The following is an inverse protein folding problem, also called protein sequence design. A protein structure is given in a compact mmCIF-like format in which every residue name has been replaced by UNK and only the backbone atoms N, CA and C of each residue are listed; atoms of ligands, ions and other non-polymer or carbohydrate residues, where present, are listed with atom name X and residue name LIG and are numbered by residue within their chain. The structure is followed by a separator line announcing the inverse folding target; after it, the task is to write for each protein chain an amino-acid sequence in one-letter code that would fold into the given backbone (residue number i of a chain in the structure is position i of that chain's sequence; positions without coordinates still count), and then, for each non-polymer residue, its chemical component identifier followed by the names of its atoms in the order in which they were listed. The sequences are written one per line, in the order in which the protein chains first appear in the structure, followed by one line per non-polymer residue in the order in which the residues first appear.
data_IF_633819247463
#
_entry.id   IF_633819247463
#
_cell.length_a   1.000
_cell.length_b   1.000
_cell.length_c   1.000
_cell.angle_alpha   90.00
_cell.angle_beta   90.00
_cell.angle_gamma   90.00
#
_symmetry.space_group_name_H-M   'P 1'
#
loop_
_entity.id
_entity.type
_entity.pdbx_description
1 polymer ?
#
# COMPACT_ATOMS: atom_id res chain seq x y z
N UNK A 1 -29.61 1.12 -11.00
CA UNK A 1 -31.46 1.23 -10.92
C UNK A 1 -31.69 2.11 -9.54
N UNK A 2 -33.30 2.33 -9.25
CA UNK A 2 -33.42 2.78 -8.03
C UNK A 2 -33.67 1.43 -7.26
N UNK A 3 -33.42 1.84 -5.82
CA UNK A 3 -32.98 0.47 -5.46
C UNK A 3 -31.84 -0.49 -4.70
N UNK A 4 -31.19 0.04 -5.96
CA UNK A 4 -30.00 -0.85 -5.98
C UNK A 4 -29.07 -0.48 -4.83
N UNK A 5 -28.24 -1.45 -4.12
CA UNK A 5 -27.12 -1.23 -2.85
C UNK A 5 -25.86 -0.83 -3.86
N UNK A 6 -24.82 0.24 -3.06
CA UNK A 6 -24.49 0.65 -3.78
C UNK A 6 -23.30 1.59 -2.62
N UNK A 7 -21.98 1.46 -2.82
CA UNK A 7 -20.76 2.27 -2.52
C UNK A 7 -20.58 3.31 -3.26
N UNK A 8 -20.19 4.06 -3.00
CA UNK A 8 -19.64 5.48 -3.56
C UNK A 8 -18.53 6.28 -3.45
N UNK A 9 -17.11 7.23 -3.79
CA UNK A 9 -16.74 8.12 -3.50
C UNK A 9 -17.51 9.57 -3.49
N UNK A 10 -18.02 10.01 -3.10
CA UNK A 10 -18.92 11.48 -2.87
C UNK A 10 -17.87 12.51 -2.18
N UNK A 11 -18.08 13.89 -2.58
CA UNK A 11 -18.20 15.20 -1.66
C UNK A 11 -19.20 15.23 -1.07
N UNK A 12 -19.31 15.37 -0.02
CA UNK A 12 -20.54 15.81 1.46
C UNK A 12 -21.26 14.33 1.66
N UNK A 13 -20.83 13.17 1.61
CA UNK A 13 -21.54 11.93 2.02
C UNK A 13 -21.65 11.85 3.03
N UNK A 14 -21.33 12.74 4.23
CA UNK A 14 -21.73 12.86 5.88
C UNK A 14 -23.50 13.30 5.62
N UNK A 15 -24.45 12.63 4.70
CA UNK A 15 -25.49 13.22 4.95
C UNK A 15 -26.25 12.00 4.51
N UNK A 16 -27.66 12.43 4.78
CA UNK A 16 -28.96 11.29 4.03
C UNK A 16 -29.11 10.99 2.65
N UNK A 17 -28.56 12.21 2.11
CA UNK A 17 -28.66 11.87 0.54
C UNK A 17 -27.32 12.66 0.36
N UNK A 18 -26.53 12.02 -0.58
CA UNK A 18 -25.47 12.59 -1.75
C UNK A 18 -25.80 12.52 -2.94
N UNK A 19 -25.20 13.26 -4.00
CA UNK A 19 -24.63 12.84 -5.73
C UNK A 19 -23.32 12.65 -5.87
N UNK A 20 -23.62 11.19 -6.48
CA UNK A 20 -22.06 10.77 -6.99
C UNK A 20 -22.18 10.49 -8.46
N UNK A 21 -21.03 10.88 -8.74
CA UNK A 21 -20.97 9.72 -10.35
C UNK A 21 -21.25 8.44 -10.60
N UNK A 22 -21.48 8.23 -11.73
CA UNK A 22 -22.14 7.23 -11.72
C UNK A 22 -20.67 6.37 -11.95
N UNK A 23 -19.43 6.45 -12.71
CA UNK A 23 -18.40 6.15 -12.66
C UNK A 23 -17.36 5.84 -11.65
N UNK A 24 -18.11 6.61 -10.53
CA UNK A 24 -17.39 6.56 -9.02
C UNK A 24 -18.58 5.34 -8.02
N UNK A 25 -19.61 5.04 -9.08
CA UNK A 25 -20.63 4.09 -7.73
C UNK A 25 -20.30 2.63 -8.51
N UNK A 26 -20.48 2.16 -7.55
CA UNK A 26 -20.13 0.53 -7.75
C UNK A 26 -21.32 -0.28 -6.95
N UNK A 27 -21.52 -1.34 -7.46
CA UNK A 27 -22.57 -2.26 -6.53
C UNK A 27 -22.14 -2.76 -5.70
N UNK A 28 -22.99 -2.86 -4.40
CA UNK A 28 -22.01 -3.84 -3.17
C UNK A 28 -22.40 -5.17 -3.80
N UNK A 29 -21.53 -6.06 -3.48
CA UNK A 29 -21.46 -7.32 -3.67
C UNK A 29 -22.43 -8.20 -2.87
N UNK A 30 -23.73 -9.01 -3.68
CA UNK A 30 -24.39 -10.08 -3.00
C UNK A 30 -23.61 -11.03 -2.15
N UNK A 31 -23.13 -10.71 -1.18
CA UNK A 31 -22.16 -11.64 -0.46
C UNK A 31 -22.45 -11.40 0.97
N UNK A 32 -23.57 -10.78 1.67
CA UNK A 32 -24.10 -10.21 2.64
C UNK A 32 -23.15 -8.65 2.97
N UNK A 33 -22.52 -8.42 2.48
CA UNK A 33 -21.09 -7.10 3.29
C UNK A 33 -22.63 -6.08 3.49
N UNK A 34 -22.58 -5.79 4.74
CA UNK A 34 -22.91 -4.67 4.99
C UNK A 34 -22.74 -3.30 4.52
N UNK A 35 -23.52 -1.92 4.91
CA UNK A 35 -22.88 -0.81 4.50
C UNK A 35 -21.99 -0.02 5.11
N UNK A 36 -21.80 -0.35 6.17
CA UNK A 36 -20.95 0.00 6.96
C UNK A 36 -19.28 -0.77 6.22
N UNK A 37 -19.20 -2.11 6.25
CA UNK A 37 -18.36 -2.68 5.67
C UNK A 37 -18.05 -2.05 4.16
N UNK A 38 -19.11 -2.12 3.60
CA UNK A 38 -19.08 -1.18 1.66
C UNK A 38 -18.61 0.10 1.98
N UNK A 39 -18.71 1.07 2.80
CA UNK A 39 -18.44 2.34 3.22
C UNK A 39 -16.79 2.77 3.41
N UNK A 40 -16.14 1.59 3.98
CA UNK A 40 -14.47 1.19 3.94
C UNK A 40 -13.98 1.18 2.49
N UNK A 41 -14.29 0.81 1.83
CA UNK A 41 -13.78 0.19 0.19
C UNK A 41 -13.56 1.00 -0.75
N UNK A 42 -14.00 2.13 -0.85
CA UNK A 42 -14.46 2.82 -2.29
C UNK A 42 -12.74 3.18 -2.45
N UNK A 43 -12.35 3.95 -1.56
CA UNK A 43 -11.27 4.99 -1.34
C UNK A 43 -10.24 4.51 -1.53
N UNK A 44 -10.32 3.07 -0.58
CA UNK A 44 -8.70 2.03 0.32
C UNK A 44 -8.88 1.84 -1.11
N UNK A 45 -9.65 0.90 -1.86
CA UNK A 45 -9.45 0.09 -2.92
C UNK A 45 -8.71 0.50 -4.15
N UNK A 46 -9.67 1.71 -4.57
CA UNK A 46 -9.15 2.70 -5.36
C UNK A 46 -7.74 2.92 -5.67
N UNK A 47 -7.34 3.14 -4.39
CA UNK A 47 -5.54 3.92 -4.40
C UNK A 47 -4.98 2.44 -4.38
N UNK A 48 -5.37 1.84 -3.18
CA UNK A 48 -4.27 0.64 -3.28
C UNK A 48 -3.71 -0.38 -4.35
N UNK A 49 -5.20 -1.05 -4.94
CA UNK A 49 -5.43 -1.07 -6.68
C UNK A 49 -4.30 -0.09 -7.40
N UNK A 50 -4.47 0.98 -7.35
CA UNK A 50 -4.01 1.77 -8.55
C UNK A 50 -2.14 2.03 -8.14
N UNK A 51 -1.97 1.59 -6.60
CA UNK A 51 -0.92 1.74 -6.37
C UNK A 51 0.12 0.51 -6.75
N UNK A 52 -0.51 -0.97 -6.24
CA UNK A 52 -0.12 -1.95 -6.47
C UNK A 52 -0.17 -2.66 -8.41
N UNK A 53 -1.16 -2.19 -8.41
CA UNK A 53 -1.60 -3.11 -9.92
C UNK A 53 -0.97 -1.91 -11.37
N UNK A 54 -1.94 -0.82 -11.21
CA UNK A 54 -1.41 0.45 -11.89
C UNK A 54 -0.06 1.15 -12.23
N UNK A 55 0.24 1.65 -11.55
CA UNK A 55 1.54 2.35 -10.91
C UNK A 55 2.95 1.49 -10.76
N UNK A 56 2.10 0.38 -9.72
CA UNK A 56 3.44 -0.69 -9.18
C UNK A 56 3.63 -1.87 -10.06
N UNK A 57 2.36 -2.18 -11.28
CA UNK A 57 2.47 -2.87 -12.46
C UNK A 57 3.40 -4.21 -11.09
N UNK A 58 2.50 -4.82 -9.99
CA UNK A 58 3.42 -5.71 -9.92
C UNK A 58 2.89 -6.89 -10.51
N UNK A 59 4.05 -7.70 -10.65
CA UNK A 59 3.81 -8.76 -11.45
C UNK A 59 3.78 -9.85 -10.63
N UNK A 60 3.64 -11.41 -10.88
CA UNK A 60 3.62 -12.72 -10.34
C UNK A 60 5.01 -12.97 -9.91
N UNK A 61 5.00 -13.46 -8.64
CA UNK A 61 6.12 -14.00 -8.15
C UNK A 61 7.14 -12.28 -8.11
N UNK A 62 7.06 -11.17 -7.93
CA UNK A 62 7.15 -10.14 -7.28
C UNK A 62 7.64 -10.09 -5.86
N UNK A 63 8.13 -9.31 -5.39
CA UNK A 63 8.53 -9.09 -3.67
C UNK A 63 7.98 -7.40 -3.60
N UNK A 64 7.22 -7.13 -2.55
CA UNK A 64 7.01 -5.99 -2.08
C UNK A 64 6.77 -5.70 -0.82
N UNK A 65 7.14 -4.82 -0.45
CA UNK A 65 7.50 -3.58 0.67
C UNK A 65 5.99 -2.60 0.61
N UNK A 66 5.10 -2.69 2.11
CA UNK A 66 4.11 -2.00 2.12
C UNK A 66 4.10 -1.03 2.97
N UNK A 67 4.80 0.08 3.21
CA UNK A 67 5.23 1.47 4.29
C UNK A 67 3.88 1.90 5.10
N UNK A 68 3.86 1.87 6.45
CA UNK A 68 2.53 2.01 6.90
C UNK A 68 1.45 0.55 6.93
N UNK A 69 1.50 -0.39 7.13
CA UNK A 69 1.11 -1.17 6.36
C UNK A 69 -0.41 -1.70 7.67
N UNK A 70 -0.59 -1.36 8.73
CA UNK A 70 -1.11 -0.81 9.13
C UNK A 70 -2.65 0.08 9.37
N UNK A 71 -2.67 0.85 8.94
CA UNK A 71 -3.34 1.17 8.32
C UNK A 71 -4.48 0.57 7.42
N UNK A 72 -5.44 1.65 7.33
CA UNK A 72 -7.07 0.99 6.68
C UNK A 72 -6.49 0.30 5.02
N UNK A 73 -5.90 1.66 4.39
CA UNK A 73 -5.28 1.59 3.05
C UNK A 73 -4.14 0.61 3.04
N UNK A 74 -2.97 0.25 3.91
CA UNK A 74 -1.93 -0.48 3.99
C UNK A 74 -2.74 -1.95 3.98
N UNK A 75 -3.89 -2.72 5.23
CA UNK A 75 -4.39 -3.80 5.18
C UNK A 75 -4.97 -4.43 3.43
N UNK A 76 -5.60 -3.16 2.90
CA UNK A 76 -5.65 -3.37 1.71
C UNK A 76 -4.85 -3.45 0.73
N UNK A 77 -3.51 -2.91 0.44
CA UNK A 77 -2.44 -3.08 0.11
C UNK A 77 -1.71 -4.38 -0.12
N UNK A 78 -1.98 -5.28 0.81
CA UNK A 78 -0.97 -6.39 1.65
C UNK A 78 -2.22 -7.80 1.02
N UNK A 79 -3.27 -7.54 0.97
CA UNK A 79 -4.69 -8.37 -0.06
C UNK A 79 -4.47 -8.15 -1.39
N UNK A 80 -4.66 -6.93 -1.86
CA UNK A 80 -4.34 -6.82 -3.05
C UNK A 80 -2.58 -7.38 -3.62
N UNK A 81 -1.66 -7.07 -3.27
CA UNK A 81 -0.18 -7.83 -3.55
C UNK A 81 -0.65 -9.44 -3.99
N UNK A 82 -0.88 -9.82 -2.71
CA UNK A 82 -1.34 -11.58 -2.76
C UNK A 82 -2.23 -11.65 -3.37
N UNK A 83 -3.36 -11.39 -3.71
CA UNK A 83 -4.00 -11.85 -4.61
C UNK A 83 -3.50 -11.59 -6.11
N UNK A 84 -2.75 -10.55 -6.72
CA UNK A 84 -1.47 -10.47 -7.47
C UNK A 84 -0.26 -11.64 -7.99
N UNK A 85 -0.43 -12.52 -6.79
CA UNK A 85 1.00 -13.36 -6.70
C UNK A 85 1.68 -12.82 -6.39
N UNK A 86 2.22 -12.20 -5.86
CA UNK A 86 3.29 -11.50 -4.73
C UNK A 86 3.98 -12.98 -4.23
N UNK A 87 5.35 -13.00 -4.27
CA UNK A 87 6.80 -13.94 -3.25
C UNK A 87 6.80 -13.82 -2.16
N UNK A 88 6.76 -12.54 -2.18
CA UNK A 88 6.66 -12.06 -0.78
C UNK A 88 6.58 -10.75 -0.44
N UNK A 89 5.26 -11.03 0.55
CA UNK A 89 4.66 -9.21 1.17
C UNK A 89 5.12 -8.92 2.24
N UNK A 90 6.16 -7.53 2.32
CA UNK A 90 6.61 -7.27 3.66
C UNK A 90 6.04 -5.80 4.28
N UNK A 91 4.82 -5.66 5.45
CA UNK A 91 4.40 -4.66 5.98
C UNK A 91 5.43 -4.35 7.11
N UNK A 92 5.25 -2.67 7.22
CA UNK A 92 5.46 -2.03 8.20
C UNK A 92 5.03 -1.75 9.43
N UNK A 93 5.04 -1.68 10.40
CA UNK A 93 4.39 -0.44 11.64
C UNK A 93 5.11 -0.49 12.90
N UNK A 94 4.93 1.21 13.14
CA UNK A 94 5.58 1.10 14.31
C UNK A 94 4.93 0.82 15.41
N UNK A 95 3.36 0.47 15.93
CA UNK A 95 3.05 -0.34 16.50
C UNK A 95 2.82 -1.89 16.65
N UNK A 96 3.60 -2.92 17.71
CA UNK A 96 3.76 -3.95 18.38
C UNK A 96 2.72 -5.16 17.57
N UNK A 97 1.38 -4.37 18.64
CA UNK A 97 0.00 -5.40 18.27
C UNK A 97 -0.32 -5.09 16.73
N UNK A 98 -0.32 -3.91 16.19
CA UNK A 98 -0.73 -3.91 14.92
C UNK A 98 0.31 -4.84 14.22
N UNK A 99 1.11 -5.00 13.99
CA UNK A 99 2.25 -5.71 13.58
C UNK A 99 2.19 -6.99 13.54
N UNK A 100 2.23 -7.62 14.54
CA UNK A 100 2.20 -8.87 14.95
C UNK A 100 0.84 -9.44 13.82
N UNK A 101 -0.20 -8.34 13.71
CA UNK A 101 -1.42 -8.93 13.22
C UNK A 101 -1.53 -8.92 11.21
N UNK A 102 -0.49 -8.40 11.02
CA UNK A 102 -0.53 -7.82 9.41
C UNK A 102 -0.36 -9.42 8.70
N UNK A 103 0.04 -10.22 9.59
CA UNK A 103 -0.04 -11.81 9.00
C UNK A 103 -1.40 -12.25 8.44
N UNK A 104 -2.71 -11.77 9.03
CA UNK A 104 -4.08 -11.91 9.06
C UNK A 104 -4.40 -11.18 7.65
N UNK A 105 -3.69 -10.23 7.34
CA UNK A 105 -4.19 -9.07 6.15
C UNK A 105 -3.36 -9.50 4.88
N UNK A 106 -2.01 -10.66 5.38
CA UNK A 106 -1.10 -10.98 3.76
C UNK A 106 -0.12 -10.53 3.87
N UNK A 107 0.56 -10.42 4.83
CA UNK A 107 1.81 -9.70 5.40
C UNK A 107 2.86 -11.31 5.30
N UNK A 108 3.88 -11.45 5.08
CA UNK A 108 4.92 -12.93 5.22
C UNK A 108 5.58 -12.27 6.19
N UNK A 109 6.17 -11.09 6.24
CA UNK A 109 7.20 -10.33 7.33
C UNK A 109 6.56 -9.41 7.59
N UNK A 110 6.82 -8.90 9.33
CA UNK A 110 6.48 -7.30 9.16
C UNK A 110 7.57 -6.68 10.02
N UNK A 111 7.82 -5.90 9.99
CA UNK A 111 8.97 -5.06 10.30
C UNK A 111 8.72 -3.78 11.23
N UNK A 112 9.45 -3.29 12.28
CA UNK A 112 9.17 -2.05 12.68
C UNK A 112 9.87 -1.16 12.08
N UNK A 113 9.26 -0.05 11.98
CA UNK A 113 9.73 1.27 10.97
C UNK A 113 10.68 2.17 12.09
N UNK A 114 10.34 1.62 13.07
CA UNK A 114 11.28 2.52 14.24
C UNK A 114 12.53 1.88 14.48
N UNK A 115 12.99 0.97 13.64
CA UNK A 115 14.38 0.20 13.77
C UNK A 115 14.86 0.96 12.75
N UNK A 116 15.83 1.80 12.63
CA UNK A 116 16.91 2.45 11.80
C UNK A 116 17.51 1.62 10.90
N UNK A 117 17.47 -0.05 10.95
CA UNK A 117 18.02 -1.23 10.73
C UNK A 117 16.95 -1.80 9.30
N UNK A 118 15.42 -1.18 9.56
CA UNK A 118 14.52 -1.74 8.63
C UNK A 118 15.36 -1.89 7.37
N UNK A 119 15.70 -1.38 6.66
CA UNK A 119 16.08 -1.29 5.12
C UNK A 119 16.87 -2.73 5.10
N UNK A 120 17.95 -3.03 6.49
CA UNK A 120 18.63 -4.63 6.04
C UNK A 120 17.65 -5.52 6.29
N UNK A 121 16.48 -5.67 7.54
CA UNK A 121 16.31 -6.43 7.22
C UNK A 121 15.14 -6.73 5.81
N UNK A 122 14.68 -6.16 5.40
CA UNK A 122 14.22 -6.15 3.74
C UNK A 122 15.37 -6.66 2.89
N UNK A 123 16.61 -6.49 3.17
CA UNK A 123 17.87 -6.67 1.85
C UNK A 123 17.81 -8.84 2.64
N UNK A 124 17.97 -8.63 3.89
CA UNK A 124 18.33 -10.41 4.22
C UNK A 124 16.93 -10.71 3.94
N UNK A 125 15.97 -10.43 3.64
CA UNK A 125 14.39 -11.18 3.40
C UNK A 125 14.51 -11.86 2.01
N UNK A 126 15.51 -10.61 1.20
CA UNK A 126 15.38 -10.32 -0.43
C UNK A 126 16.50 -11.17 -0.75
N UNK A 127 17.46 -11.64 0.05
CA UNK A 127 19.26 -12.46 -0.18
C UNK A 127 19.53 -10.75 -1.21
N UNK A 128 19.11 -10.29 -0.34
CA UNK A 128 20.70 -9.05 -0.91
C UNK A 128 20.02 -7.53 -1.95
N UNK A 129 18.83 -8.62 -2.52
CA UNK A 129 18.38 -7.68 -3.32
C UNK A 129 17.75 -6.53 -3.67
N UNK A 130 16.71 -6.21 -2.56
CA UNK A 130 15.86 -5.25 -2.00
C UNK A 130 14.21 -5.80 -2.47
N UNK A 131 13.30 -5.00 -2.54
CA UNK A 131 12.32 -5.46 -3.20
C UNK A 131 11.95 -5.16 -4.46
N UNK A 132 11.48 -5.41 -5.11
CA UNK A 132 10.94 -5.26 -6.51
C UNK A 132 9.71 -3.96 -6.43
N UNK A 133 8.99 -3.65 -5.36
CA UNK A 133 8.02 -2.79 -5.53
C UNK A 133 7.97 -2.33 -4.11
N UNK A 134 7.78 -0.98 -4.21
CA UNK A 134 7.40 -0.54 -2.65
C UNK A 134 6.24 0.43 -2.75
N UNK A 135 4.90 0.63 -1.87
CA UNK A 135 4.36 1.44 -1.90
C UNK A 135 4.31 2.31 -0.85
N UNK A 136 4.52 3.17 -0.49
CA UNK A 136 5.11 3.96 0.24
C UNK A 136 4.02 4.86 0.61
N UNK A 137 3.48 4.94 1.80
CA UNK A 137 2.62 5.63 2.44
C UNK A 137 2.88 6.96 3.64
N UNK A 138 4.27 6.92 4.18
CA UNK A 138 5.06 7.43 4.75
C UNK A 138 6.00 8.79 4.13
N UNK A 139 6.69 8.52 3.10
CA UNK A 139 7.50 9.23 2.63
C UNK A 139 8.23 10.39 3.30
N UNK A 140 8.96 11.64 3.06
CA UNK A 140 9.57 12.42 4.16
C UNK A 140 11.07 11.65 4.47
N UNK A 141 11.04 11.61 5.67
CA UNK A 141 12.32 10.94 6.40
C UNK A 141 12.80 9.48 5.60
N UNK A 142 11.66 8.47 5.10
CA UNK A 142 12.11 7.31 4.84
C UNK A 142 12.46 7.06 3.42
N UNK A 143 12.27 8.37 2.84
CA UNK A 143 12.68 8.36 1.20
C UNK A 143 14.26 7.70 0.48
N UNK A 144 15.16 8.04 1.44
CA UNK A 144 16.86 7.60 1.22
C UNK A 144 16.34 6.11 1.73
N UNK A 145 15.98 5.84 2.89
CA UNK A 145 15.89 3.93 2.97
C UNK A 145 14.95 3.53 2.24
N UNK A 146 13.98 3.95 1.54
CA UNK A 146 13.34 3.26 0.92
C UNK A 146 14.33 2.90 -0.51
N UNK A 147 14.83 4.05 -1.06
CA UNK A 147 16.25 3.77 -2.16
C UNK A 147 16.74 2.25 -2.16
N UNK A 148 17.36 2.33 -0.37
CA UNK A 148 18.12 1.39 -0.19
C UNK A 148 17.69 0.10 -0.32
N UNK A 149 16.57 0.03 0.61
CA UNK A 149 15.75 -1.38 0.51
C UNK A 149 14.74 -1.79 -0.97
N UNK A 150 14.74 -0.89 -2.24
CA UNK A 150 14.53 -1.45 -3.45
C UNK A 150 15.46 -1.63 -4.09
N UNK A 151 15.02 -2.87 -4.85
CA UNK A 151 16.09 -3.97 -6.15
C UNK A 151 16.37 -2.87 -7.28
N UNK A 152 17.47 -3.23 -7.72
CA UNK A 152 17.78 -2.66 -9.06
C UNK A 152 16.33 -2.69 -10.06
N UNK A 153 16.49 -1.72 -10.56
CA UNK A 153 15.03 -1.31 -11.39
C UNK A 153 13.58 -1.83 -10.94
N UNK A 154 13.57 -1.88 -9.51
CA UNK A 154 12.03 -1.82 -8.60
C UNK A 154 11.93 0.04 -8.96
N UNK A 155 10.68 -0.08 -8.23
CA UNK A 155 9.54 0.52 -8.54
C UNK A 155 8.80 0.91 -6.88
N UNK A 156 8.70 2.57 -6.59
CA UNK A 156 8.45 3.12 -5.43
C UNK A 156 7.07 3.93 -5.79
N UNK A 157 5.90 3.70 -5.53
CA UNK A 157 4.48 4.13 -5.93
C UNK A 157 4.50 5.19 -4.20
N UNK A 158 4.40 6.23 -4.33
CA UNK A 158 4.34 7.15 -3.48
C UNK A 158 2.96 7.48 -3.06
N UNK A 159 2.65 7.08 -2.03
CA UNK A 159 0.74 6.86 -1.79
C UNK A 159 0.45 8.43 -1.29
N UNK A 160 1.43 8.35 0.25
CA UNK A 160 1.04 9.36 1.19
C UNK A 160 2.07 9.94 2.13
N UNK A 161 1.98 10.70 2.46
CA UNK A 161 3.19 11.54 3.72
C UNK A 161 3.14 11.65 4.99
N UNK A 162 2.92 10.74 5.43
CA UNK A 162 2.32 11.03 6.85
C UNK A 162 4.15 10.78 7.77
N UNK A 163 4.98 10.45 7.03
CA UNK A 163 6.86 11.19 7.21
C UNK A 163 6.70 12.63 7.46
N UNK A 164 5.64 13.33 6.50
CA UNK A 164 6.67 14.84 6.25
C UNK A 164 6.31 14.75 4.39
N UNK A 165 6.02 16.23 4.35
CA UNK A 165 5.63 16.70 2.68
C UNK A 165 7.08 16.98 1.91
N UNK A 166 8.43 16.81 3.07
CA UNK A 166 9.77 17.21 1.94
C UNK A 166 10.68 16.05 3.41
N UNK A 167 11.87 15.75 2.41
CA UNK A 167 12.98 14.91 2.87
C UNK A 167 13.77 14.73 1.84
N UNK A 168 14.85 14.40 2.49
CA UNK A 168 16.04 14.48 1.93
C UNK A 168 15.96 13.04 0.89
N UNK A 169 16.57 13.48 -0.86
CA UNK A 169 16.63 12.52 -1.32
C UNK A 169 18.41 12.25 -2.00
N UNK A 170 18.63 10.99 -2.23
CA UNK A 170 20.03 10.84 -2.83
C UNK A 170 19.33 10.23 -4.35
N UNK A 171 20.28 11.20 -4.81
CA UNK A 171 19.86 10.97 -6.47
C UNK A 171 20.87 9.91 -7.10
N UNK A 172 21.73 9.98 -6.30
CA UNK A 172 23.18 8.62 -6.67
C UNK A 172 22.74 7.76 -6.58
N UNK A 173 22.13 6.96 -5.25
CA UNK A 173 21.98 6.04 -4.61
C UNK A 173 20.60 5.46 -5.90
N UNK A 174 19.71 6.46 -6.17
CA UNK A 174 18.16 6.47 -7.30
C UNK A 174 18.74 6.09 -8.31
N UNK A 175 19.80 6.44 -8.95
CA UNK A 175 20.27 6.20 -10.57
C UNK A 175 20.95 5.34 -10.46
N UNK A 176 21.70 5.04 -9.46
CA UNK A 176 22.74 3.56 -9.20
C UNK A 176 21.58 1.95 -9.07
N UNK A 177 20.48 2.55 -8.87
CA UNK A 177 19.59 1.64 -8.58
C UNK A 177 18.87 1.82 -10.19
N UNK A 178 18.72 2.74 -10.70
CA UNK A 178 17.67 2.39 -11.84
C UNK A 178 16.15 2.49 -10.84
N UNK A 179 15.65 3.22 -9.77
CA UNK A 179 14.54 3.09 -9.93
C UNK A 179 13.38 4.17 -10.45
N UNK A 180 12.50 3.17 -10.61
CA UNK A 180 10.99 4.02 -11.08
C UNK A 180 10.33 4.83 -9.95
N UNK A 181 10.23 6.11 -9.48
CA UNK A 181 9.95 6.96 -8.32
C UNK A 181 8.23 7.25 -9.04
#
# INVERSE_FOLDING_TARGET
KPGDRVMCSAASAYAEFAVADMGRTHLIPANNMSFEQAATLPVGLQTMHNAVVTAGRLAVGETVLIQGASSGVGLIAQQIAKLKGARLVIGTSTNADRRERLKEYGADLAIDSKDPNWPEQVLGATGGKGVDLIVDQISGYVANQNLKATAIRGRIVNVGRLGGFHGDFDFDLHALRRIDY
#
